data_IF_733556453478
#
_entry.id   IF_733556453478
#
_cell.length_a   1.000
_cell.length_b   1.000
_cell.length_c   1.000
_cell.angle_alpha   90.00
_cell.angle_beta   90.00
_cell.angle_gamma   90.00
#
_symmetry.space_group_name_H-M   'P 1'
#
loop_
_entity.id
_entity.type
_entity.pdbx_description
1 polymer ?
#
# COMPACT_ATOMS: atom_id res chain seq x y z
N UNK A 1 -11.18 -47.50 -2.66
CA UNK A 1 -11.72 -46.16 -1.49
C UNK A 1 -13.03 -45.72 -1.58
N UNK A 2 -13.95 -46.08 -0.73
CA UNK A 2 -15.11 -45.59 -0.72
C UNK A 2 -15.48 -44.02 0.00
N UNK A 3 -16.10 -42.97 -1.17
CA UNK A 3 -16.16 -42.00 -0.42
C UNK A 3 -17.73 -42.14 0.18
N UNK A 4 -17.57 -40.94 1.65
CA UNK A 4 -19.01 -40.57 2.14
C UNK A 4 -18.99 -39.43 2.17
N UNK A 5 -19.98 -39.06 1.44
CA UNK A 5 -20.22 -37.54 1.51
C UNK A 5 -21.67 -37.35 2.67
N UNK A 6 -20.86 -36.31 3.85
CA UNK A 6 -22.02 -36.11 4.89
C UNK A 6 -22.26 -34.75 4.42
N UNK A 7 -23.41 -34.54 5.02
CA UNK A 7 -24.69 -33.32 4.63
C UNK A 7 -23.40 -32.05 5.61
N UNK A 8 -23.82 -31.06 4.93
CA UNK A 8 -23.23 -29.42 6.11
C UNK A 8 -24.06 -29.31 7.30
N UNK A 9 -23.54 -28.74 7.99
CA UNK A 9 -23.85 -28.52 9.51
C UNK A 9 -24.76 -27.36 9.16
N UNK A 10 -25.95 -27.17 9.85
CA UNK A 10 -26.53 -25.57 9.78
C UNK A 10 -26.04 -24.96 10.71
N UNK A 11 -25.30 -24.06 10.01
CA UNK A 11 -24.47 -22.90 10.81
C UNK A 11 -24.87 -21.24 10.95
N UNK A 12 -26.60 -21.29 10.54
CA UNK A 12 -27.23 -20.61 10.41
C UNK A 12 -27.38 -19.65 11.82
N UNK A 13 -27.20 -18.14 11.89
CA UNK A 13 -27.52 -17.80 13.75
C UNK A 13 -28.95 -18.32 13.30
N UNK A 14 -29.79 -17.92 14.85
CA UNK A 14 -30.81 -18.39 15.50
C UNK A 14 -31.68 -16.83 14.54
N UNK A 15 -32.74 -16.83 14.48
CA UNK A 15 -33.80 -15.85 13.93
C UNK A 15 -34.00 -14.98 14.89
N UNK A 16 -33.96 -13.49 14.67
CA UNK A 16 -33.83 -13.42 16.30
C UNK A 16 -35.10 -12.19 15.85
N UNK A 17 -36.79 -12.31 16.04
CA UNK A 17 -37.77 -11.50 16.11
C UNK A 17 -37.12 -10.33 16.61
N UNK A 18 -37.42 -9.36 15.58
CA UNK A 18 -37.46 -7.55 15.53
C UNK A 18 -38.31 -6.98 16.66
N UNK A 19 -39.63 -8.07 17.08
CA UNK A 19 -40.33 -7.21 18.70
C UNK A 19 -39.63 -7.37 19.92
N UNK A 20 -39.08 -8.52 19.85
CA UNK A 20 -38.09 -8.74 21.25
C UNK A 20 -36.96 -8.40 21.31
N UNK A 21 -36.39 -7.89 20.04
CA UNK A 21 -35.05 -7.35 19.79
C UNK A 21 -34.94 -5.94 20.48
N UNK A 22 -35.84 -5.14 21.31
CA UNK A 22 -35.64 -4.07 22.30
C UNK A 22 -34.07 -4.72 23.60
N UNK A 23 -33.59 -3.68 22.97
CA UNK A 23 -32.22 -3.53 24.45
C UNK A 23 -33.18 -2.71 25.50
N UNK A 24 -33.49 -3.71 26.40
CA UNK A 24 -34.20 -3.11 27.39
C UNK A 24 -33.14 -2.20 28.22
N UNK A 25 -31.99 -2.11 27.96
CA UNK A 25 -30.52 -1.49 28.91
C UNK A 25 -29.87 -1.24 28.27
N UNK A 26 -29.66 0.08 27.24
CA UNK A 26 -28.93 1.03 26.33
C UNK A 26 -27.80 0.76 27.41
N UNK A 27 -26.52 -0.01 27.21
CA UNK A 27 -25.50 0.39 27.93
C UNK A 27 -24.86 1.72 27.72
N UNK A 28 -24.30 2.59 28.26
CA UNK A 28 -23.63 4.20 27.94
C UNK A 28 -22.50 3.80 27.27
N UNK A 29 -21.86 2.06 26.56
CA UNK A 29 -21.04 2.02 25.48
C UNK A 29 -21.85 1.58 24.26
N UNK A 30 -22.32 2.25 23.70
CA UNK A 30 -22.64 2.58 21.98
C UNK A 30 -21.43 1.89 21.74
N UNK A 31 -21.78 0.46 21.67
CA UNK A 31 -20.64 -0.27 20.64
C UNK A 31 -20.86 0.08 18.84
N UNK A 32 -19.88 1.14 18.79
CA UNK A 32 -19.96 2.29 17.38
C UNK A 32 -19.06 3.38 17.33
N UNK A 33 -18.84 3.63 19.15
CA UNK A 33 -18.16 5.31 18.66
C UNK A 33 -17.24 4.83 20.08
N UNK A 34 -15.69 4.68 19.23
CA UNK A 34 -14.92 4.35 20.38
C UNK A 34 -14.41 6.19 20.26
N UNK A 35 -14.49 6.86 21.76
CA UNK A 35 -13.76 8.48 21.66
C UNK A 35 -12.18 8.10 21.39
N UNK A 36 -11.88 8.19 20.42
CA UNK A 36 -10.27 8.47 20.57
C UNK A 36 -9.62 9.97 20.42
N UNK A 37 -9.20 10.30 21.29
CA UNK A 37 -8.82 11.73 21.66
C UNK A 37 -7.22 11.26 20.88
N UNK A 38 -6.74 11.48 19.39
CA UNK A 38 -5.83 12.71 18.97
C UNK A 38 -4.81 13.02 19.43
N UNK A 39 -5.41 14.45 20.35
CA UNK A 39 -4.65 15.81 20.68
C UNK A 39 -3.94 14.97 22.00
N UNK A 40 -4.01 13.83 22.49
CA UNK A 40 -2.69 13.75 23.36
C UNK A 40 -1.72 13.29 23.22
N UNK A 41 -0.87 14.22 22.96
CA UNK A 41 0.71 14.06 23.08
C UNK A 41 0.97 12.84 23.63
N UNK A 42 1.56 11.91 23.34
CA UNK A 42 2.50 10.74 23.60
C UNK A 42 3.60 10.89 24.43
N UNK A 43 3.63 10.63 25.66
CA UNK A 43 4.52 11.01 26.78
C UNK A 43 5.41 9.53 26.27
N UNK A 44 6.94 9.62 25.95
CA UNK A 44 7.64 8.94 26.08
C UNK A 44 8.20 8.18 27.26
N UNK A 45 8.36 9.28 28.32
CA UNK A 45 8.67 9.15 29.66
C UNK A 45 7.98 8.04 30.64
N UNK A 46 6.55 8.08 30.15
CA UNK A 46 5.15 7.47 30.99
C UNK A 46 5.15 6.00 30.28
N UNK A 47 5.21 5.35 29.25
CA UNK A 47 5.55 4.26 28.29
C UNK A 47 6.64 3.89 27.49
N UNK A 48 7.69 3.75 28.09
CA UNK A 48 8.63 3.67 27.19
C UNK A 48 9.00 2.02 26.55
N UNK A 49 7.58 1.53 26.56
CA UNK A 49 7.28 0.26 25.66
C UNK A 49 6.11 0.79 24.13
N UNK A 50 5.94 1.82 24.63
CA UNK A 50 4.70 2.18 23.27
C UNK A 50 3.64 1.47 23.34
N UNK A 51 2.92 0.59 24.43
CA UNK A 51 2.10 -0.07 24.22
C UNK A 51 0.84 0.08 24.18
N UNK A 52 1.04 1.40 24.29
CA UNK A 52 -0.54 1.82 24.23
C UNK A 52 -0.81 2.93 23.55
N UNK A 53 0.44 3.23 22.45
CA UNK A 53 0.47 4.03 21.00
C UNK A 53 -0.06 3.76 20.24
N UNK A 54 -1.52 4.15 19.84
CA UNK A 54 -2.72 3.63 18.66
C UNK A 54 -2.57 4.87 17.59
N UNK A 55 -1.42 5.10 16.70
CA UNK A 55 -1.38 5.48 15.70
C UNK A 55 -0.02 5.48 14.73
N UNK A 56 -0.21 6.44 13.76
CA UNK A 56 0.85 5.20 12.91
C UNK A 56 1.92 5.61 13.16
N UNK A 57 3.04 4.21 13.09
CA UNK A 57 3.78 4.08 13.68
C UNK A 57 5.21 3.69 12.29
N UNK A 58 6.28 4.73 11.92
CA UNK A 58 6.95 4.42 11.14
C UNK A 58 7.72 3.38 11.11
N UNK A 59 7.35 1.91 9.84
CA UNK A 59 8.57 0.83 10.06
C UNK A 59 9.83 1.01 9.59
N UNK A 60 10.54 0.50 10.54
CA UNK A 60 12.08 0.76 10.80
C UNK A 60 12.62 0.34 9.83
N UNK A 61 14.22 0.72 9.02
CA UNK A 61 14.61 0.22 7.86
C UNK A 61 14.83 -1.30 7.86
N UNK A 62 15.08 -1.79 9.64
CA UNK A 62 15.44 -3.03 9.78
C UNK A 62 14.10 -4.17 9.44
N UNK A 63 13.03 -3.90 9.55
CA UNK A 63 11.70 -4.12 9.36
C UNK A 63 11.33 -4.28 8.02
N UNK A 64 12.07 -3.52 6.69
CA UNK A 64 11.70 -3.57 5.45
C UNK A 64 12.41 -4.09 4.33
N UNK A 65 12.15 -5.18 3.76
CA UNK A 65 12.92 -5.53 2.11
C UNK A 65 14.37 -5.09 1.63
N UNK A 66 14.67 -5.53 1.55
CA UNK A 66 16.27 -4.75 0.91
C UNK A 66 15.43 -3.58 -0.63
N UNK A 67 16.29 -2.68 -0.74
CA UNK A 67 15.60 -1.43 -1.06
C UNK A 67 16.17 -1.80 -2.63
N UNK A 68 17.74 -2.09 -3.18
CA UNK A 68 18.22 -1.94 -4.42
C UNK A 68 17.09 -2.80 -4.95
N UNK A 69 15.78 -3.77 -4.59
CA UNK A 69 15.33 -4.77 -5.57
C UNK A 69 14.08 -4.25 -5.53
N UNK A 70 13.57 -3.25 -4.73
CA UNK A 70 12.49 -2.71 -5.05
C UNK A 70 12.82 -1.38 -6.08
N UNK A 71 13.84 -0.52 -5.77
CA UNK A 71 14.27 0.43 -6.72
C UNK A 71 14.15 -0.06 -7.82
N UNK A 72 14.76 -0.88 -8.03
CA UNK A 72 15.09 -1.38 -9.92
C UNK A 72 13.55 -1.92 -10.30
N UNK A 73 12.91 -2.35 -9.41
CA UNK A 73 11.72 -2.78 -10.03
C UNK A 73 10.55 -1.39 -10.46
N UNK A 74 11.10 -0.47 -9.56
CA UNK A 74 10.05 0.86 -9.73
C UNK A 74 10.43 1.48 -10.58
N UNK A 75 12.33 1.90 -10.52
CA UNK A 75 12.46 2.27 -11.54
C UNK A 75 12.32 2.28 -13.27
N UNK A 76 12.09 0.61 -13.52
CA UNK A 76 11.73 -0.23 -14.59
C UNK A 76 10.37 0.21 -14.64
N UNK A 77 9.30 0.07 -14.18
CA UNK A 77 8.18 0.15 -14.01
C UNK A 77 7.94 1.67 -14.87
N UNK A 78 8.51 2.70 -14.16
CA UNK A 78 8.11 4.41 -14.27
C UNK A 78 8.67 4.33 -15.81
N UNK A 79 9.80 3.82 -16.10
CA UNK A 79 10.56 3.92 -17.52
C UNK A 79 9.07 3.09 -18.23
N UNK A 80 8.73 2.07 -18.59
CA UNK A 80 7.99 1.45 -19.39
C UNK A 80 6.40 2.29 -19.19
N UNK A 81 6.39 2.92 -18.13
CA UNK A 81 5.03 4.20 -18.58
C UNK A 81 4.95 5.53 -19.16
N UNK A 82 7.22 5.74 -18.76
CA UNK A 82 7.08 7.23 -19.48
C UNK A 82 7.18 6.57 -21.46
N UNK A 83 7.72 5.29 -21.28
CA UNK A 83 7.84 4.98 -23.43
C UNK A 83 6.53 4.43 -23.49
N UNK A 84 5.42 4.09 -22.72
CA UNK A 84 4.08 3.81 -23.41
C UNK A 84 3.79 2.02 -23.11
N UNK A 85 4.74 1.75 -22.63
CA UNK A 85 4.47 -0.05 -23.12
C UNK A 85 3.94 -0.48 -21.08
N UNK A 86 3.71 0.19 -20.62
CA UNK A 86 2.89 0.22 -19.44
C UNK A 86 1.89 0.95 -18.63
N UNK A 87 0.64 0.77 -18.41
CA UNK A 87 -0.39 1.48 -18.25
C UNK A 87 -0.19 2.60 -16.87
N UNK A 88 -0.36 3.48 -17.25
CA UNK A 88 0.23 4.99 -16.06
C UNK A 88 -0.66 3.93 -14.69
N UNK A 89 -1.89 3.50 -14.29
CA UNK A 89 -2.52 3.62 -13.23
C UNK A 89 -1.87 2.87 -12.48
N UNK A 90 -0.77 1.13 -13.00
CA UNK A 90 -0.63 0.32 -12.44
C UNK A 90 0.48 1.25 -11.25
N UNK A 91 1.56 2.44 -11.42
CA UNK A 91 2.04 3.30 -10.66
C UNK A 91 1.79 4.14 -9.59
N UNK A 92 0.15 3.89 -9.60
CA UNK A 92 -0.41 5.54 -8.97
C UNK A 92 -0.31 5.34 -7.53
N UNK A 93 -0.63 3.70 -6.51
CA UNK A 93 -0.11 3.57 -5.45
C UNK A 93 1.38 4.18 -4.94
N UNK A 94 2.20 4.22 -5.46
CA UNK A 94 3.76 4.30 -5.31
C UNK A 94 4.37 5.42 -5.49
N UNK A 95 3.41 6.58 -6.42
CA UNK A 95 3.61 7.57 -6.83
C UNK A 95 3.31 8.66 -5.78
N UNK A 96 3.36 10.34 -5.49
CA UNK A 96 2.53 11.46 -4.95
C UNK A 96 1.72 11.45 -6.43
N UNK A 97 0.76 12.37 -6.08
CA UNK A 97 -0.71 12.97 -7.12
C UNK A 97 0.00 13.46 -8.33
N UNK A 98 1.04 14.19 -8.17
CA UNK A 98 1.82 15.08 -9.00
C UNK A 98 2.66 14.50 -9.36
N UNK A 99 3.70 13.79 -9.31
CA UNK A 99 4.66 12.52 -9.75
C UNK A 99 3.61 12.03 -11.11
N UNK A 100 2.65 11.13 -10.20
CA UNK A 100 1.75 10.30 -11.46
C UNK A 100 0.74 11.29 -12.08
N UNK A 101 0.78 12.30 -11.87
CA UNK A 101 0.21 13.34 -13.00
C UNK A 101 1.15 13.62 -14.72
N UNK A 102 2.69 13.89 -14.10
CA UNK A 102 3.15 14.13 -15.31
C UNK A 102 3.39 12.78 -16.16
N UNK A 103 3.91 11.55 -15.11
CA UNK A 103 3.92 10.00 -15.77
C UNK A 103 2.80 10.22 -16.65
N UNK A 104 1.33 10.17 -16.42
CA UNK A 104 -0.06 10.07 -17.07
C UNK A 104 0.31 10.55 -17.93
N UNK A 105 0.70 12.19 -17.98
CA UNK A 105 0.79 12.37 -19.44
C UNK A 105 1.74 12.13 -20.30
N UNK A 106 2.96 11.40 -20.08
CA UNK A 106 3.89 11.71 -20.44
C UNK A 106 3.32 9.91 -21.69
N UNK A 107 2.55 9.39 -20.81
CA UNK A 107 2.15 7.86 -21.22
C UNK A 107 1.00 7.94 -22.32
N UNK A 108 0.22 9.20 -22.13
CA UNK A 108 -0.81 9.23 -23.21
C UNK A 108 -0.11 10.05 -24.47
N UNK A 109 0.82 10.78 -24.62
CA UNK A 109 1.75 11.04 -25.59
C UNK A 109 2.28 9.78 -25.79
N UNK A 110 3.33 9.00 -25.59
CA UNK A 110 4.07 7.70 -25.76
C UNK A 110 3.32 7.24 -26.47
N UNK A 111 2.07 6.61 -26.02
CA UNK A 111 1.09 5.53 -26.44
C UNK A 111 0.36 5.73 -28.02
N UNK A 112 0.56 7.56 -28.48
CA UNK A 112 0.20 7.83 -29.41
C UNK A 112 0.76 7.52 -30.92
N UNK A 113 2.37 7.47 -30.29
CA UNK A 113 3.18 7.10 -31.27
C UNK A 113 3.94 5.60 -30.94
N UNK A 114 2.93 4.76 -32.48
CA UNK A 114 2.86 3.71 -32.45
C UNK A 114 4.38 3.32 -33.22
N UNK A 115 5.47 3.20 -32.56
CA UNK A 115 6.53 2.99 -32.79
C UNK A 115 7.33 1.34 -31.66
N UNK A 116 7.67 0.53 -32.47
CA UNK A 116 8.10 -0.26 -31.97
C UNK A 116 8.99 0.00 -30.73
N UNK A 117 9.58 0.44 -29.76
CA UNK A 117 10.10 1.09 -28.99
C UNK A 117 10.96 0.07 -28.53
N UNK A 118 12.15 -0.16 -28.23
CA UNK A 118 12.96 -1.61 -27.29
C UNK A 118 12.96 -1.18 -26.30
N UNK A 119 12.28 -1.90 -25.44
CA UNK A 119 12.29 -2.00 -24.05
C UNK A 119 13.45 -1.16 -23.56
N UNK A 120 13.74 0.14 -22.99
CA UNK A 120 14.57 0.01 -21.74
C UNK A 120 15.06 -0.61 -21.05
N UNK A 121 15.83 -0.49 -20.09
CA UNK A 121 16.42 -1.50 -19.27
C UNK A 121 17.25 -0.67 -17.95
N UNK A 122 16.70 -0.57 -17.10
CA UNK A 122 17.25 -0.21 -15.53
C UNK A 122 18.89 -0.98 -15.86
N UNK A 123 19.63 -0.35 -15.59
CA UNK A 123 21.03 -1.35 -15.39
C UNK A 123 21.67 -1.14 -14.53
N UNK A 124 21.66 0.08 -13.62
CA UNK A 124 22.96 0.77 -12.43
C UNK A 124 21.39 1.71 -11.61
N UNK A 125 21.39 1.28 -10.33
CA UNK A 125 21.05 1.97 -9.20
C UNK A 125 22.18 2.24 -8.27
N UNK A 126 21.94 3.37 -7.48
CA UNK A 126 22.61 3.84 -6.73
C UNK A 126 21.79 4.59 -5.65
N UNK A 127 22.00 4.04 -4.50
CA UNK A 127 20.99 4.31 -3.64
C UNK A 127 21.60 4.97 -1.94
N UNK A 128 21.10 5.81 -1.41
CA UNK A 128 21.17 6.61 -0.13
C UNK A 128 20.25 6.49 0.51
N UNK A 129 20.30 6.01 2.15
CA UNK A 129 19.22 5.82 3.06
C UNK A 129 20.08 7.57 4.14
N UNK A 130 19.05 8.82 3.99
CA UNK A 130 19.51 9.85 4.78
C UNK A 130 19.07 9.94 5.57
N UNK A 131 17.68 9.29 6.46
CA UNK A 131 16.90 8.62 7.47
C UNK A 131 16.77 7.44 7.28
N UNK A 132 16.16 6.99 8.46
CA UNK A 132 15.26 5.71 9.07
C UNK A 132 14.13 5.54 7.88
N UNK A 133 13.81 4.55 7.24
CA UNK A 133 12.62 3.84 6.55
C UNK A 133 12.62 5.15 5.30
N UNK A 134 13.85 6.34 5.06
CA UNK A 134 13.90 7.41 3.88
C UNK A 134 14.95 6.40 2.89
N UNK A 135 14.52 6.18 1.65
CA UNK A 135 15.59 5.70 0.37
C UNK A 135 15.66 6.87 -0.35
N UNK A 136 16.41 7.14 -1.40
CA UNK A 136 16.62 7.99 -1.94
C UNK A 136 17.39 7.45 -3.29
N UNK A 137 17.22 7.43 -4.37
CA UNK A 137 18.13 6.52 -5.61
C UNK A 137 18.29 7.28 -7.03
N UNK A 138 19.07 6.75 -7.35
CA UNK A 138 19.40 7.26 -8.74
C UNK A 138 19.44 5.74 -9.74
N UNK A 139 18.71 6.29 -10.88
CA UNK A 139 19.01 4.71 -11.99
C UNK A 139 18.91 5.20 -12.85
N UNK A 140 19.94 4.84 -13.52
CA UNK A 140 20.71 4.59 -14.75
C UNK A 140 19.77 3.60 -15.40
N UNK A 141 19.81 3.87 -16.63
CA UNK A 141 18.92 2.40 -17.79
C UNK A 141 19.78 2.99 -19.29
N UNK A 142 19.45 2.40 -20.13
CA UNK A 142 19.94 1.97 -21.84
C UNK A 142 18.43 2.10 -21.94
N UNK A 143 18.29 3.03 -23.32
CA UNK A 143 17.42 2.66 -24.21
C UNK A 143 18.34 2.61 -25.49
N UNK A 144 17.67 2.09 -26.41
CA UNK A 144 17.95 2.01 -27.50
C UNK A 144 17.28 3.16 -28.28
N UNK A 145 17.22 4.22 -28.95
CA UNK A 145 17.00 5.08 -29.61
C UNK A 145 17.92 4.34 -31.01
#
# INVERSE_FOLDING_TARGET
MKLIVRPIPDISPPVIDSRTAVIRDPSPFIQGTLAVDFTRGYDTFQDPAGRDYFGPQRTLSRQLPEPKVWVTNMAQALVEVMSGNRPAPQVSRWTTPEVYAVLARRNAVSGRRATVARRALVRRVRICEPADGVVEACAGGVGHG
#
